data_IF_071083046153
#
_entry.id   IF_071083046153
#
_cell.length_a   1.000
_cell.length_b   1.000
_cell.length_c   1.000
_cell.angle_alpha   90.00
_cell.angle_beta   90.00
_cell.angle_gamma   90.00
#
_symmetry.space_group_name_H-M   'P 1'
#
loop_
_entity.id
_entity.type
_entity.pdbx_description
1 polymer ?
#
# COMPACT_ATOMS: atom_id res chain seq x y z
N UNK A 1 4.50 -13.85 23.61
CA UNK A 1 3.15 -13.87 22.88
C UNK A 1 2.89 -13.00 22.08
N UNK A 2 2.11 -13.05 21.09
CA UNK A 2 1.73 -11.94 20.04
C UNK A 2 0.50 -11.65 20.94
N UNK A 3 0.03 -10.27 21.84
CA UNK A 3 -0.87 -9.65 22.50
C UNK A 3 -2.13 -9.37 21.20
N UNK A 4 -2.68 -10.10 20.67
CA UNK A 4 -3.65 -9.86 19.60
C UNK A 4 -4.46 -11.07 19.69
N UNK A 5 -6.05 -10.52 19.35
CA UNK A 5 -6.71 -11.85 18.98
C UNK A 5 -6.56 -12.53 17.46
N UNK A 6 -7.38 -13.61 16.86
CA UNK A 6 -7.10 -14.32 16.10
C UNK A 6 -7.25 -13.61 14.58
N UNK A 7 -8.43 -12.72 15.41
CA UNK A 7 -9.41 -12.03 14.19
C UNK A 7 -8.65 -10.57 14.10
N UNK A 8 -7.73 -10.07 14.96
CA UNK A 8 -6.56 -8.84 14.95
C UNK A 8 -5.79 -9.46 14.12
N UNK A 9 -4.97 -10.74 14.25
CA UNK A 9 -3.72 -11.22 13.46
C UNK A 9 -4.37 -11.27 12.18
N UNK A 10 -5.37 -11.81 12.07
CA UNK A 10 -6.23 -11.93 10.65
C UNK A 10 -6.70 -10.76 9.67
N UNK A 11 -6.40 -9.56 10.33
CA UNK A 11 -6.61 -8.20 9.24
C UNK A 11 -5.18 -7.82 9.47
N UNK A 12 -4.86 -7.70 10.44
CA UNK A 12 -3.11 -7.32 9.93
C UNK A 12 -2.69 -8.42 8.81
N UNK A 13 -2.74 -9.84 8.65
CA UNK A 13 -2.14 -10.61 7.89
C UNK A 13 -2.55 -9.92 6.14
N UNK A 14 -4.35 -9.71 6.26
CA UNK A 14 -4.66 -9.24 5.09
C UNK A 14 -4.12 -7.72 4.58
N UNK A 15 -3.70 -6.70 5.65
CA UNK A 15 -3.35 -5.21 5.66
C UNK A 15 -1.97 -6.07 5.19
N UNK A 16 -0.79 -6.64 5.11
CA UNK A 16 0.17 -6.79 4.79
C UNK A 16 0.61 -7.98 3.76
N UNK A 17 -0.30 -8.22 3.51
CA UNK A 17 -0.27 -8.93 1.75
C UNK A 17 -0.47 -7.99 0.78
N UNK A 18 -1.44 -7.61 1.25
CA UNK A 18 -1.88 -6.59 0.07
C UNK A 18 -1.09 -5.66 0.09
N UNK A 19 -0.41 -4.70 1.30
CA UNK A 19 0.74 -3.94 1.12
C UNK A 19 1.89 -4.58 0.03
N UNK A 20 2.19 -5.55 0.54
CA UNK A 20 3.43 -6.46 -0.31
C UNK A 20 3.12 -6.91 -1.73
N UNK A 21 1.99 -7.02 -2.21
CA UNK A 21 1.38 -7.64 -3.41
C UNK A 21 1.52 -6.14 -3.89
N UNK A 22 0.82 -5.30 -3.02
CA UNK A 22 1.19 -4.11 -4.30
C UNK A 22 2.15 -3.67 -4.44
N UNK A 23 3.27 -3.73 -3.78
CA UNK A 23 4.88 -3.01 -3.92
C UNK A 23 5.12 -3.98 -4.57
N UNK A 24 4.94 -5.07 -4.74
CA UNK A 24 5.16 -6.02 -5.98
C UNK A 24 4.80 -5.89 -7.98
N UNK A 25 3.83 -5.04 -7.66
CA UNK A 25 3.31 -4.31 -8.93
C UNK A 25 2.10 -6.34 -9.03
N UNK A 26 1.67 -6.41 -8.62
CA UNK A 26 1.07 -7.69 -8.66
C UNK A 26 -0.60 -7.17 -8.11
N UNK A 27 -0.92 -6.36 -7.66
CA UNK A 27 -2.16 -5.75 -7.51
C UNK A 27 -2.22 -3.90 -7.41
N UNK A 28 -3.18 -3.52 -8.23
CA UNK A 28 -3.42 -2.11 -8.19
C UNK A 28 -4.02 -1.55 -6.89
N UNK A 29 -3.54 -0.20 -6.75
CA UNK A 29 -4.10 0.38 -5.52
C UNK A 29 -5.74 -0.24 -5.19
N UNK A 30 -6.22 -0.09 -6.31
CA UNK A 30 -8.19 -0.36 -5.78
C UNK A 30 -8.47 -1.49 -5.63
N UNK A 31 -7.35 -2.67 -6.21
CA UNK A 31 -7.37 -4.31 -5.33
C UNK A 31 -6.75 -4.59 -4.43
N UNK A 32 -5.55 -3.68 -3.83
CA UNK A 32 -4.98 -4.24 -2.30
C UNK A 32 -5.95 -3.32 -1.43
N UNK A 33 -6.55 -1.98 -2.03
CA UNK A 33 -7.59 -1.66 -0.96
C UNK A 33 -8.62 -2.69 -0.73
N UNK A 34 -9.39 -3.07 -1.22
CA UNK A 34 -10.29 -4.03 -1.43
C UNK A 34 -9.63 -5.41 -0.87
N UNK A 35 -8.56 -5.91 -0.99
CA UNK A 35 -8.17 -6.69 -0.59
C UNK A 35 -7.79 -6.82 1.57
N UNK A 36 -7.51 -5.09 1.84
CA UNK A 36 -7.10 -5.29 2.65
C UNK A 36 -8.65 -4.57 3.38
N UNK A 37 -9.48 -4.62 2.94
CA UNK A 37 -11.23 -4.05 3.29
C UNK A 37 -11.36 -2.62 3.64
N UNK A 38 -10.38 -1.86 3.22
CA UNK A 38 -10.28 -0.38 3.09
C UNK A 38 -10.65 0.40 2.20
N UNK A 39 -11.26 1.71 2.43
CA UNK A 39 -10.98 2.54 0.94
C UNK A 39 -10.15 2.56 0.36
N UNK A 40 -9.79 2.83 -0.76
CA UNK A 40 -8.73 3.57 -1.71
C UNK A 40 -8.00 4.37 -1.12
N UNK A 41 -8.80 5.51 -1.20
CA UNK A 41 -7.16 6.54 0.03
C UNK A 41 -7.01 6.10 1.11
N UNK A 42 -7.33 5.35 2.05
CA UNK A 42 -6.75 4.99 3.35
C UNK A 42 -5.54 3.93 2.80
N UNK A 43 -6.06 3.16 2.06
CA UNK A 43 -4.73 2.40 1.61
C UNK A 43 -3.69 2.73 0.99
N UNK A 44 -3.83 3.72 0.25
CA UNK A 44 -2.68 4.86 -0.37
C UNK A 44 -2.01 5.70 1.13
N UNK A 45 -2.77 5.98 2.18
CA UNK A 45 -2.55 6.74 3.23
C UNK A 45 -1.53 5.25 3.84
N UNK A 46 -2.00 4.10 4.39
CA UNK A 46 -0.99 2.74 4.63
C UNK A 46 0.28 2.97 4.26
N UNK A 47 -0.06 2.94 2.68
CA UNK A 47 1.49 3.02 1.64
C UNK A 47 2.06 4.07 2.13
N UNK A 48 1.71 5.06 2.48
CA UNK A 48 3.00 6.51 3.34
C UNK A 48 3.79 5.93 4.45
N UNK A 49 2.66 5.70 5.28
CA UNK A 49 2.61 5.01 7.01
C UNK A 49 3.44 4.04 6.70
N UNK A 50 3.71 2.85 5.87
CA UNK A 50 4.40 1.64 5.68
C UNK A 50 5.83 1.72 4.63
N UNK A 51 5.94 3.29 4.21
CA UNK A 51 7.12 3.55 3.43
C UNK A 51 7.07 2.78 2.21
N UNK A 52 6.03 2.50 1.49
CA UNK A 52 6.13 1.90 0.40
C UNK A 52 5.27 3.25 -0.80
N UNK A 53 6.46 3.38 -1.85
CA UNK A 53 6.14 4.30 -2.90
C UNK A 53 4.59 4.46 -3.61
N UNK A 54 4.02 4.63 -4.13
CA UNK A 54 3.02 4.97 -4.53
C UNK A 54 3.09 4.88 -5.53
N UNK A 55 4.16 6.01 -6.43
CA UNK A 55 4.28 6.83 -7.16
C UNK A 55 5.83 6.28 -7.63
N UNK A 56 5.51 5.80 -9.32
CA UNK A 56 7.25 5.26 -9.58
C UNK A 56 7.78 6.56 -10.23
N UNK A 57 7.46 7.80 -9.92
CA UNK A 57 7.84 8.82 -10.89
C UNK A 57 9.42 8.73 -10.32
N UNK A 58 10.14 8.59 -10.78
CA UNK A 58 11.77 8.78 -10.30
C UNK A 58 12.17 10.16 -10.27
N UNK A 59 13.20 10.80 -9.44
CA UNK A 59 12.99 12.34 -9.43
C UNK A 59 13.30 13.27 -10.62
N UNK A 60 14.18 12.04 -11.64
CA UNK A 60 14.33 12.47 -13.11
C UNK A 60 13.10 12.91 -13.86
N UNK A 61 12.58 11.94 -13.90
CA UNK A 61 11.19 11.80 -14.14
C UNK A 61 10.13 13.21 -13.82
N UNK A 62 10.02 13.54 -12.19
CA UNK A 62 9.32 14.55 -11.97
C UNK A 62 10.01 15.96 -12.41
N UNK A 63 11.28 15.69 -12.12
CA UNK A 63 12.21 16.88 -12.91
C UNK A 63 11.51 17.60 -14.31
N UNK A 64 11.93 16.25 -15.34
CA UNK A 64 11.42 16.58 -16.81
C UNK A 64 9.98 17.11 -17.18
N UNK A 65 9.25 16.25 -16.18
CA UNK A 65 7.74 17.26 -15.98
C UNK A 65 7.26 18.58 -15.54
N UNK A 66 8.21 18.94 -14.25
CA UNK A 66 8.42 20.59 -14.30
C UNK A 66 8.92 21.40 -15.25
N UNK A 67 10.13 20.79 -15.44
CA UNK A 67 10.92 21.89 -16.28
C UNK A 67 10.20 22.16 -17.89
N UNK A 68 9.08 21.06 -17.91
CA UNK A 68 8.42 20.89 -19.88
C UNK A 68 7.66 21.99 -19.80
#
# INVERSE_FOLDING_TARGET
>A
MLNRTPEELSRDLRLYAALMLFWLGKLSSGAAAEMAGVPRVMFLDLCDEYGIPVSQITPAELRAEVTG
#
